data_IF_817230978436
#
_entry.id   IF_817230978436
#
_cell.length_a   1.000
_cell.length_b   1.000
_cell.length_c   1.000
_cell.angle_alpha   90.00
_cell.angle_beta   90.00
_cell.angle_gamma   90.00
#
_symmetry.space_group_name_H-M   'P 1'
#
loop_
_entity.id
_entity.type
_entity.pdbx_description
1 polymer ?
#
# COMPACT_ATOMS: atom_id res chain seq x y z
N UNK A 1 -1.19 0.26 15.86
CA UNK A 1 -1.99 -0.61 15.07
C UNK A 1 -2.62 0.75 14.07
N UNK A 2 -3.28 0.66 13.16
CA UNK A 2 -4.56 1.55 12.71
C UNK A 2 -5.29 0.85 11.23
N UNK A 3 -6.32 1.17 11.25
CA UNK A 3 -7.10 1.01 9.85
C UNK A 3 -7.48 1.66 9.67
N UNK A 4 -7.51 2.29 8.26
CA UNK A 4 -7.83 3.41 6.97
C UNK A 4 -8.91 3.00 6.15
N UNK A 5 -10.20 3.21 6.00
CA UNK A 5 -11.49 3.44 4.88
C UNK A 5 -11.02 4.82 3.58
N UNK A 6 -10.74 4.16 2.33
CA UNK A 6 -10.77 4.93 1.08
C UNK A 6 -11.62 4.78 0.02
N UNK A 7 -12.22 6.04 -0.09
CA UNK A 7 -13.58 5.92 -1.02
C UNK A 7 -13.00 7.06 -1.91
N UNK A 8 -13.35 6.46 -3.19
CA UNK A 8 -13.34 7.35 -4.92
C UNK A 8 -14.58 7.12 -5.46
N UNK A 9 -15.21 8.51 -5.16
CA UNK A 9 -15.96 8.34 -6.55
C UNK A 9 -15.53 9.35 -7.45
N UNK A 10 -15.43 9.03 -9.14
CA UNK A 10 -15.54 9.34 -9.74
C UNK A 10 -16.36 9.30 -11.14
N UNK A 11 -16.62 10.51 -12.03
CA UNK A 11 -17.87 10.69 -12.68
C UNK A 11 -17.18 10.64 -14.33
N UNK A 12 -18.01 9.35 -14.50
CA UNK A 12 -17.35 9.01 -16.11
C UNK A 12 -18.47 10.09 -17.43
N UNK A 13 -16.38 11.07 -17.84
CA UNK A 13 -17.19 11.31 -19.22
C UNK A 13 -17.80 10.85 -20.35
N UNK A 14 -19.29 10.36 -19.92
CA UNK A 14 -19.90 10.69 -21.29
C UNK A 14 -20.61 8.94 -20.70
N UNK A 15 -22.08 9.48 -20.61
CA UNK A 15 -23.37 8.25 -20.44
C UNK A 15 -23.17 7.74 -18.70
N UNK A 16 -23.27 8.88 -17.75
CA UNK A 16 -24.36 9.20 -16.59
C UNK A 16 -24.18 7.81 -15.80
N UNK A 17 -23.22 7.26 -15.70
CA UNK A 17 -22.72 6.22 -14.99
C UNK A 17 -21.65 6.93 -13.74
N UNK A 18 -21.99 7.13 -12.44
CA UNK A 18 -20.88 7.42 -11.11
C UNK A 18 -20.05 5.99 -11.07
N UNK A 19 -18.78 6.38 -11.30
CA UNK A 19 -18.24 5.19 -10.43
C UNK A 19 -17.72 5.10 -9.47
N UNK A 20 -18.34 4.28 -8.12
CA UNK A 20 -17.47 4.15 -6.79
C UNK A 20 -16.65 3.45 -6.41
N UNK A 21 -15.40 3.32 -6.50
CA UNK A 21 -14.32 2.50 -5.97
C UNK A 21 -14.04 3.17 -4.49
N UNK A 22 -14.12 1.88 -3.72
CA UNK A 22 -13.91 1.73 -2.38
C UNK A 22 -12.96 1.19 -1.89
N UNK A 23 -12.12 1.06 -0.46
CA UNK A 23 -11.05 0.57 -0.65
C UNK A 23 -10.58 0.32 1.60
N UNK A 24 -9.79 -0.71 1.74
CA UNK A 24 -10.32 -0.63 3.16
C UNK A 24 -8.76 -1.08 3.10
N UNK A 25 -7.87 -0.55 3.90
CA UNK A 25 -6.59 -1.52 4.82
C UNK A 25 -6.47 -1.44 6.17
N UNK A 26 -5.98 -2.08 6.43
CA UNK A 26 -5.48 -2.69 7.94
C UNK A 26 -4.02 -2.88 8.07
N UNK A 27 -3.58 -2.12 9.36
CA UNK A 27 -2.09 -2.21 9.44
C UNK A 27 -1.88 -2.52 10.76
N UNK A 28 -1.20 -3.51 11.41
CA UNK A 28 -0.39 -3.54 12.62
C UNK A 28 0.75 -3.82 12.31
N UNK A 29 1.83 -3.24 13.73
CA UNK A 29 2.96 -2.66 13.32
C UNK A 29 3.77 -3.31 15.38
N UNK A 30 4.70 -3.67 15.39
CA UNK A 30 5.40 -4.17 16.82
C UNK A 30 6.57 -3.68 16.79
N UNK A 31 6.92 -2.99 17.60
CA UNK A 31 8.55 -2.85 17.91
C UNK A 31 8.64 -4.01 18.40
N UNK A 32 9.49 -4.64 18.27
CA UNK A 32 11.04 -6.14 18.38
C UNK A 32 11.86 -5.17 19.38
N UNK A 33 12.36 -4.19 19.18
CA UNK A 33 13.70 -3.65 20.09
C UNK A 33 13.37 -2.26 19.76
N UNK A 34 13.91 -1.47 20.31
CA UNK A 34 14.35 0.46 20.86
C UNK A 34 14.56 0.84 19.21
N UNK A 35 15.28 -0.03 18.32
CA UNK A 35 15.48 0.45 17.47
C UNK A 35 14.71 -0.22 15.87
N UNK A 36 14.31 -1.41 15.65
CA UNK A 36 13.48 -2.55 15.02
C UNK A 36 11.97 -2.55 15.41
N UNK A 37 11.62 -1.92 14.59
CA UNK A 37 9.41 -2.30 14.45
C UNK A 37 9.19 -2.76 12.99
N UNK A 38 8.54 -4.31 13.19
CA UNK A 38 8.04 -5.17 12.67
C UNK A 38 6.72 -4.75 11.93
N UNK A 39 5.98 -4.86 10.41
CA UNK A 39 4.63 -4.28 10.29
C UNK A 39 4.26 -5.25 9.09
N UNK A 40 2.94 -5.51 9.12
CA UNK A 40 2.15 -5.72 8.33
C UNK A 40 0.90 -5.21 7.68
N UNK A 41 0.80 -5.02 6.30
CA UNK A 41 -0.73 -4.30 5.92
C UNK A 41 -1.07 -5.43 5.01
N UNK A 42 -2.34 -5.45 5.29
CA UNK A 42 -3.28 -6.16 4.34
C UNK A 42 -4.26 -5.10 3.73
N UNK A 43 -4.29 -4.58 2.43
CA UNK A 43 -5.45 -3.61 1.69
C UNK A 43 -5.99 -4.53 0.59
N UNK A 44 -7.40 -3.83 0.66
CA UNK A 44 -8.38 -4.43 -0.45
C UNK A 44 -8.63 -2.97 -1.04
N UNK A 45 -9.02 -3.08 -2.45
CA UNK A 45 -9.78 -2.02 -2.89
C UNK A 45 -10.52 -3.01 -3.66
N UNK A 46 -12.17 -2.64 -3.80
CA UNK A 46 -12.96 -3.13 -4.88
C UNK A 46 -13.20 -1.77 -5.92
N UNK A 47 -13.27 -2.03 -6.97
CA UNK A 47 -13.37 -1.28 -8.28
C UNK A 47 -14.34 -2.18 -8.99
N UNK A 48 -15.08 -1.33 -9.42
CA UNK A 48 -16.42 -1.78 -10.39
C UNK A 48 -15.56 -3.13 -11.77
N UNK A 49 -14.11 -2.93 -12.05
CA UNK A 49 -14.05 -3.43 -12.97
C UNK A 49 -12.98 -5.13 -12.46
N UNK A 50 -12.75 -4.99 -11.30
CA UNK A 50 -11.61 -5.81 -10.75
C UNK A 50 -11.44 -5.48 -9.02
N UNK A 51 -11.53 -7.10 -8.51
CA UNK A 51 -11.08 -6.55 -7.06
C UNK A 51 -9.51 -6.24 -6.89
N UNK A 52 -8.94 -5.75 -6.39
CA UNK A 52 -7.39 -5.67 -5.71
C UNK A 52 -6.96 -5.79 -4.44
N UNK A 53 -6.39 -7.08 -4.24
CA UNK A 53 -5.53 -7.66 -3.00
C UNK A 53 -4.39 -6.79 -2.76
N UNK A 54 -3.72 -6.34 -1.75
CA UNK A 54 -2.19 -5.88 -1.45
C UNK A 54 -2.36 -6.64 -0.28
N UNK A 55 -0.66 -7.14 -0.14
CA UNK A 55 -0.06 -7.91 1.29
C UNK A 55 1.12 -6.88 1.00
N UNK A 56 0.84 -6.89 2.09
CA UNK A 56 2.99 -5.47 2.76
C UNK A 56 3.69 -6.73 4.02
N UNK A 57 4.84 -6.97 3.87
CA UNK A 57 5.24 -7.13 5.12
C UNK A 57 7.01 -5.84 5.24
N UNK A 58 7.01 -5.41 6.25
CA UNK A 58 8.18 -5.17 5.84
C UNK A 58 8.76 -4.65 7.67
N UNK A 59 9.73 -4.03 7.61
CA UNK A 59 10.68 -3.45 8.76
C UNK A 59 10.76 -2.03 8.74
N UNK A 60 11.00 -1.28 9.57
CA UNK A 60 11.49 -0.38 10.18
C UNK A 60 12.65 -0.06 11.03
N UNK A 61 13.47 0.50 10.75
CA UNK A 61 15.02 0.86 11.24
C UNK A 61 15.04 2.15 11.59
N UNK A 62 14.88 2.39 13.25
CA UNK A 62 15.01 3.87 13.38
C UNK A 62 16.60 3.81 13.99
N UNK A 63 16.78 5.20 13.61
CA UNK A 63 18.02 5.85 13.61
C UNK A 63 18.33 7.08 15.07
N UNK A 64 19.27 7.59 15.26
CA UNK A 64 19.09 8.27 15.97
C UNK A 64 18.15 9.32 17.00
N UNK A 65 17.92 8.50 17.93
CA UNK A 65 16.48 8.53 18.60
C UNK A 65 15.19 8.88 17.85
N UNK A 66 15.38 8.35 16.85
CA UNK A 66 13.65 8.37 16.30
C UNK A 66 13.57 9.55 14.86
N UNK A 67 15.24 9.95 14.83
CA UNK A 67 15.23 11.49 13.74
C UNK A 67 15.59 10.86 12.36
N UNK A 68 15.74 9.76 12.21
CA UNK A 68 15.99 8.89 10.77
C UNK A 68 15.38 7.66 11.15
N UNK A 69 14.62 7.29 10.03
CA UNK A 69 13.74 6.27 9.47
C UNK A 69 14.13 5.65 8.25
N UNK A 70 14.58 4.55 8.52
CA UNK A 70 14.52 3.56 6.97
C UNK A 70 13.94 2.25 7.27
N UNK A 71 12.83 2.38 5.66
CA UNK A 71 11.89 1.48 6.18
C UNK A 71 12.19 0.32 5.02
N UNK A 72 12.23 -0.83 4.66
CA UNK A 72 12.44 -1.99 4.03
C UNK A 72 11.20 -2.79 4.38
N UNK A 73 10.53 -3.33 2.76
CA UNK A 73 9.11 -3.86 2.72
C UNK A 73 9.07 -4.49 1.37
N UNK A 74 8.48 -5.67 1.67
CA UNK A 74 7.94 -6.42 0.11
C UNK A 74 6.19 -6.25 0.35
N UNK A 75 6.17 -6.12 -1.31
CA UNK A 75 4.46 -5.65 -1.29
C UNK A 75 4.16 -6.90 -2.32
N UNK A 76 3.04 -7.72 -1.90
CA UNK A 76 2.56 -8.62 -2.86
C UNK A 76 1.18 -8.30 -3.80
N UNK A 77 0.88 -8.15 -4.87
CA UNK A 77 -0.29 -7.72 -5.41
C UNK A 77 -0.44 -9.08 -6.36
N UNK A 78 -1.35 -9.95 -6.02
CA UNK A 78 -1.80 -11.34 -6.26
C UNK A 78 -2.91 -10.79 -7.78
N UNK A 79 -3.46 -9.69 -7.62
CA UNK A 79 -4.35 -9.50 -8.68
C UNK A 79 -3.61 -8.80 -9.77
N UNK A 80 -2.38 -8.37 -9.68
CA UNK A 80 -1.41 -7.76 -10.60
C UNK A 80 -1.71 -5.85 -9.89
N UNK A 81 -0.64 -4.69 -10.27
CA UNK A 81 -0.84 -3.94 -10.07
C UNK A 81 -1.99 -2.73 -11.38
N UNK A 82 -2.73 -1.78 -10.67
CA UNK A 82 -3.82 -1.15 -11.52
C UNK A 82 -2.49 -0.76 -12.90
N UNK A 83 -3.00 -0.67 -13.78
CA UNK A 83 -2.28 -0.14 -15.33
C UNK A 83 -2.24 1.51 -14.93
N UNK A 84 -0.92 2.31 -14.98
CA UNK A 84 -0.86 3.34 -15.14
C UNK A 84 -1.51 4.17 -13.93
N UNK A 85 -0.84 3.29 -12.73
CA UNK A 85 -1.62 4.15 -11.71
C UNK A 85 -0.47 5.54 -10.70
N UNK A 86 0.65 5.67 -11.45
CA UNK A 86 1.50 6.81 -10.61
C UNK A 86 2.09 6.71 -9.47
N UNK A 87 1.47 5.15 -9.26
CA UNK A 87 1.83 4.73 -8.11
C UNK A 87 3.55 4.00 -7.90
N UNK A 88 4.18 4.12 -9.10
CA UNK A 88 5.15 3.44 -9.03
C UNK A 88 5.52 1.69 -8.95
N UNK A 89 4.25 1.57 -9.57
CA UNK A 89 4.24 -0.18 -9.73
C UNK A 89 4.93 -0.51 -11.43
N UNK A 90 5.64 -1.54 -11.19
CA UNK A 90 5.71 -1.58 -13.03
C UNK A 90 4.12 -2.65 -13.34
N UNK A 91 3.38 -2.24 -14.74
CA UNK A 91 2.33 -2.81 -14.83
C UNK A 91 2.65 -3.81 -15.15
N UNK A 92 1.69 -4.96 -14.91
CA UNK A 92 1.15 -6.46 -14.68
C UNK A 92 -0.37 -7.01 -15.10
N UNK A 93 -1.12 -5.97 -15.38
CA UNK A 93 -2.44 -6.39 -15.64
C UNK A 93 -2.45 -8.21 -15.74
N UNK A 94 -2.98 -7.92 -14.37
CA UNK A 94 -4.05 -9.66 -14.29
C UNK A 94 -2.88 -10.62 -14.19
N UNK A 95 -1.37 -10.03 -13.79
CA UNK A 95 -0.12 -11.55 -13.43
C UNK A 95 0.15 -10.35 -11.72
N UNK A 96 0.36 -11.39 -11.16
CA UNK A 96 1.00 -11.45 -9.54
C UNK A 96 2.29 -10.93 -9.65
N UNK A 97 2.57 -10.06 -8.85
CA UNK A 97 3.51 -8.90 -8.92
C UNK A 97 4.25 -9.02 -7.63
N UNK A 98 5.62 -8.96 -7.24
CA UNK A 98 6.21 -8.70 -6.13
C UNK A 98 6.67 -7.13 -6.12
N UNK A 99 6.97 -6.23 -4.86
CA UNK A 99 7.63 -5.57 -4.86
C UNK A 99 8.44 -4.83 -3.64
N UNK A 100 9.84 -4.68 -4.21
CA UNK A 100 10.49 -4.37 -3.23
C UNK A 100 10.60 -2.93 -2.98
N UNK A 101 10.35 -2.63 -1.86
CA UNK A 101 10.51 -0.83 -1.46
C UNK A 101 11.59 -0.38 -0.47
N UNK A 102 12.61 0.24 -0.72
CA UNK A 102 13.59 0.70 0.41
C UNK A 102 13.40 2.04 0.32
N UNK A 103 12.70 2.64 1.75
CA UNK A 103 12.41 4.24 1.83
C UNK A 103 13.22 4.54 3.35
N UNK A 104 14.08 6.08 2.62
CA UNK A 104 14.65 6.91 3.87
C UNK A 104 13.96 7.96 3.71
N UNK A 105 13.59 8.19 5.77
CA UNK A 105 13.11 9.40 5.99
C UNK A 105 14.07 9.74 7.04
N UNK A 106 13.84 11.33 6.51
CA UNK A 106 14.84 12.46 7.97
C UNK A 106 13.26 13.28 8.40
N UNK A 107 13.73 12.90 9.92
CA UNK A 107 12.42 13.70 10.27
C UNK A 107 13.84 14.92 11.16
N UNK A 108 14.00 15.93 10.30
CA UNK A 108 14.58 17.93 10.93
C UNK A 108 13.58 18.58 11.54
#
# INVERSE_FOLDING_TARGET
MYFALLGLSSDGAGSGGSNTDWGALGQVAQMVSDKWEVFGRVGYINGESDDLWELTTGVNYYLFDHNAKLTMDLVYLPNGSPADSGLGYVDSAGEDQFVVRVQFQLAL
#
